data_IF_931838193352
#
_entry.id   IF_931838193352
#
_cell.length_a   1.000
_cell.length_b   1.000
_cell.length_c   1.000
_cell.angle_alpha   90.00
_cell.angle_beta   90.00
_cell.angle_gamma   90.00
#
_symmetry.space_group_name_H-M   'P 1'
#
loop_
_entity.id
_entity.type
_entity.pdbx_description
1 polymer ?
#
# COMPACT_ATOMS: atom_id res chain seq x y z
N UNK A 1 -3.33 -12.90 28.70
CA UNK A 1 -3.68 -13.39 27.00
C UNK A 1 -2.67 -12.94 26.04
N UNK A 2 -1.45 -13.11 25.55
CA UNK A 2 -0.90 -13.05 24.71
C UNK A 2 -0.48 -11.49 24.30
N UNK A 3 0.97 -10.68 24.59
CA UNK A 3 1.00 -9.63 24.42
C UNK A 3 0.56 -8.89 22.93
N UNK A 4 0.00 -7.66 23.07
CA UNK A 4 -0.95 -6.68 21.35
C UNK A 4 0.93 -6.60 21.75
N UNK A 5 1.16 -7.14 19.66
CA UNK A 5 2.28 -6.68 19.26
C UNK A 5 1.68 -5.49 18.60
N UNK A 6 2.25 -4.27 19.30
CA UNK A 6 1.99 -2.93 19.04
C UNK A 6 2.21 -2.96 17.47
N UNK A 7 1.28 -2.45 16.50
CA UNK A 7 1.64 -2.57 15.08
C UNK A 7 2.35 -1.06 15.01
N UNK A 8 3.55 -1.31 13.87
CA UNK A 8 3.97 0.06 13.74
C UNK A 8 2.76 1.01 12.94
N UNK A 9 1.50 0.88 12.97
CA UNK A 9 1.01 1.22 11.86
C UNK A 9 -0.33 1.95 12.43
N UNK A 10 -1.42 2.67 12.13
CA UNK A 10 -2.20 2.68 12.61
C UNK A 10 -3.64 2.13 12.21
N UNK A 11 -4.30 1.90 13.42
CA UNK A 11 -5.26 0.78 13.04
C UNK A 11 -5.62 1.01 11.50
N UNK A 12 -6.24 0.15 10.97
CA UNK A 12 -7.06 0.17 9.60
C UNK A 12 -9.00 -0.11 9.92
N UNK A 13 -8.85 0.99 8.99
CA UNK A 13 -10.76 0.72 9.04
C UNK A 13 -11.26 -0.41 9.28
N UNK A 14 -12.38 -0.07 10.23
CA UNK A 14 -13.26 -1.55 10.59
C UNK A 14 -13.68 -2.13 9.16
N UNK A 15 -13.84 -3.82 9.08
CA UNK A 15 -13.54 -4.27 7.53
C UNK A 15 -12.55 -4.66 6.72
N UNK A 16 -12.09 -3.75 6.83
CA UNK A 16 -10.56 -3.51 6.18
C UNK A 16 -9.90 -4.87 6.01
N UNK A 17 -9.26 -5.05 4.53
CA UNK A 17 -8.79 -5.79 4.42
C UNK A 17 -7.05 -5.52 4.68
N UNK A 18 -5.86 -6.22 5.34
CA UNK A 18 -4.63 -5.94 5.94
C UNK A 18 -3.76 -7.44 5.41
N UNK A 19 -2.94 -6.91 4.72
CA UNK A 19 -1.65 -7.73 4.64
C UNK A 19 -0.36 -7.58 4.54
N UNK A 20 0.09 -7.73 5.73
CA UNK A 20 1.38 -7.02 6.10
C UNK A 20 2.75 -7.54 5.46
N UNK A 21 3.54 -7.16 5.33
CA UNK A 21 5.21 -7.48 4.17
C UNK A 21 6.26 -7.16 5.20
N UNK A 22 7.21 -7.19 4.39
CA UNK A 22 8.63 -6.95 4.98
C UNK A 22 9.62 -5.88 3.55
N UNK A 23 9.53 -4.75 3.89
CA UNK A 23 10.49 -3.94 2.22
C UNK A 23 12.04 -5.15 2.00
N UNK A 24 12.72 -4.83 0.80
CA UNK A 24 13.78 -5.23 0.81
C UNK A 24 14.98 -4.59 1.76
N UNK A 25 14.44 -3.71 2.54
CA UNK A 25 15.68 -3.17 3.32
C UNK A 25 15.29 -3.88 4.50
N UNK A 26 14.45 -4.73 5.20
CA UNK A 26 13.75 -5.60 6.08
C UNK A 26 12.63 -4.35 6.40
N UNK A 27 12.45 -3.40 6.62
CA UNK A 27 11.49 -2.23 7.04
C UNK A 27 9.93 -3.18 7.28
N UNK A 28 9.22 -3.17 8.22
CA UNK A 28 8.04 -3.22 7.67
C UNK A 28 7.10 -2.57 7.16
N UNK A 29 6.29 -3.54 6.27
CA UNK A 29 5.46 -2.48 5.24
C UNK A 29 3.48 -3.25 5.41
N UNK A 30 3.18 -2.51 4.84
CA UNK A 30 1.69 -3.37 4.81
C UNK A 30 0.87 -2.44 3.55
N UNK A 31 0.06 -3.47 2.74
CA UNK A 31 -1.49 -2.82 2.15
C UNK A 31 -2.72 -2.97 2.38
N UNK A 32 -3.32 -2.19 2.87
CA UNK A 32 -4.65 -1.88 3.75
C UNK A 32 -5.97 -1.93 1.72
N UNK A 33 -6.92 -2.55 2.30
CA UNK A 33 -7.81 -2.57 1.14
C UNK A 33 -9.06 -2.20 1.95
N UNK A 34 -9.52 -0.93 2.41
CA UNK A 34 -10.60 -0.48 2.58
C UNK A 34 -11.65 -0.67 2.26
N UNK A 35 -12.15 -1.33 0.83
CA UNK A 35 -13.05 -1.68 0.29
C UNK A 35 -13.87 -3.39 0.39
N UNK A 36 -12.72 -4.04 1.10
CA UNK A 36 -12.63 -5.58 1.28
C UNK A 36 -13.45 -6.52 0.18
N UNK A 37 -13.08 -5.53 -0.67
CA UNK A 37 -13.54 -6.21 -2.25
C UNK A 37 -12.82 -6.87 -3.31
N UNK A 38 -11.11 -6.23 -2.39
CA UNK A 38 -9.90 -7.35 -3.24
C UNK A 38 -9.35 -8.59 -2.69
N UNK A 39 -9.65 -9.42 -3.53
CA UNK A 39 -9.19 -11.06 -3.35
C UNK A 39 -7.71 -10.82 -2.41
N UNK A 40 -7.86 -11.33 -1.32
CA UNK A 40 -6.45 -11.63 -0.40
C UNK A 40 -4.98 -12.13 -1.57
N UNK A 41 -4.95 -12.78 -1.99
CA UNK A 41 -4.33 -13.36 -3.24
C UNK A 41 -3.60 -12.39 -4.19
N UNK A 42 -4.79 -11.74 -4.64
CA UNK A 42 -4.53 -9.85 -5.69
C UNK A 42 -3.63 -9.61 -4.93
N UNK A 43 -4.59 -9.03 -3.33
CA UNK A 43 -3.93 -8.08 -2.84
C UNK A 43 -2.53 -8.49 -2.13
N UNK A 44 -2.03 -9.63 -1.93
CA UNK A 44 -0.83 -10.12 -1.78
C UNK A 44 0.15 -9.77 -2.88
N UNK A 45 -0.46 -10.29 -3.82
CA UNK A 45 0.75 -10.06 -5.10
C UNK A 45 1.20 -8.49 -6.01
N UNK A 46 0.07 -7.73 -5.19
CA UNK A 46 0.25 -6.35 -5.80
C UNK A 46 1.43 -5.95 -4.27
N UNK A 47 1.06 -5.88 -3.35
CA UNK A 47 2.34 -6.04 -1.79
C UNK A 47 3.45 -6.19 -2.65
N UNK A 48 3.68 -8.07 -2.82
CA UNK A 48 4.78 -8.16 -2.92
C UNK A 48 5.23 -7.67 -4.81
N UNK A 49 4.42 -7.17 -5.67
CA UNK A 49 5.27 -6.27 -6.87
C UNK A 49 5.74 -4.84 -6.31
N UNK A 50 4.89 -4.42 -5.28
CA UNK A 50 5.15 -3.23 -4.44
C UNK A 50 6.24 -2.82 -3.67
N UNK A 51 6.86 -4.38 -3.43
CA UNK A 51 8.19 -4.51 -2.45
C UNK A 51 8.90 -4.94 -3.71
N UNK A 52 8.78 -5.52 -4.52
CA UNK A 52 9.70 -5.68 -5.69
C UNK A 52 10.42 -4.29 -6.40
N UNK A 53 9.27 -3.56 -6.68
CA UNK A 53 10.04 -2.00 -7.46
C UNK A 53 10.61 -1.07 -6.36
N UNK A 54 10.58 -1.44 -4.69
CA UNK A 54 11.26 -1.02 -4.11
C UNK A 54 10.36 0.50 -3.73
N UNK A 55 9.15 0.52 -4.01
CA UNK A 55 7.78 1.54 -4.03
C UNK A 55 7.44 2.17 -2.63
N UNK A 56 7.90 1.05 -1.45
CA UNK A 56 7.95 1.74 -0.09
C UNK A 56 9.35 2.04 0.40
N UNK A 57 9.10 3.15 0.86
CA UNK A 57 10.53 4.22 1.43
C UNK A 57 10.52 5.76 1.28
N UNK A 58 11.54 6.16 1.27
CA UNK A 58 12.23 7.64 0.77
C UNK A 58 12.41 7.22 -0.37
N UNK A 59 11.00 7.16 -1.43
CA UNK A 59 11.23 6.82 -2.79
C UNK A 59 11.56 8.41 -3.67
N UNK A 60 11.87 9.36 -4.08
CA UNK A 60 11.86 10.20 -4.95
C UNK A 60 11.96 9.43 -6.45
N UNK A 61 10.57 8.49 -7.12
CA UNK A 61 10.42 8.46 -8.20
C UNK A 61 9.42 8.48 -8.98
N UNK A 62 9.34 9.86 -9.41
CA UNK A 62 8.24 10.33 -10.55
C UNK A 62 8.11 8.85 -11.29
N UNK A 63 6.81 8.28 -11.45
CA UNK A 63 6.27 7.85 -12.59
C UNK A 63 4.92 7.71 -13.66
N UNK A 64 5.30 8.26 -14.04
CA UNK A 64 4.64 8.93 -15.63
C UNK A 64 3.43 9.90 -15.24
N UNK A 65 3.85 11.33 -15.63
CA UNK A 65 2.87 12.18 -16.72
C UNK A 65 1.98 13.32 -15.98
N UNK A 66 2.68 14.10 -15.00
CA UNK A 66 2.36 15.75 -15.36
C UNK A 66 3.66 16.14 -14.13
N UNK A 67 4.23 17.41 -14.27
CA UNK A 67 5.06 18.11 -13.23
C UNK A 67 4.35 17.95 -11.75
N UNK A 68 5.12 17.43 -11.09
CA UNK A 68 6.19 18.11 -9.54
C UNK A 68 6.45 17.01 -8.76
N UNK A 69 7.86 17.03 -8.42
CA UNK A 69 8.56 16.07 -7.38
C UNK A 69 8.52 16.25 -6.26
N UNK A 70 6.54 16.56 -5.53
CA UNK A 70 6.96 16.59 -3.91
C UNK A 70 7.21 15.39 -3.48
N UNK A 71 8.27 16.14 -2.45
CA UNK A 71 9.46 14.64 -1.40
C UNK A 71 7.94 14.89 -0.36
N UNK A 72 7.70 13.11 0.02
CA UNK A 72 7.00 13.21 0.99
C UNK A 72 5.97 13.05 1.31
N UNK A 73 4.81 13.66 0.02
CA UNK A 73 3.58 13.44 -0.04
C UNK A 73 3.10 12.10 -0.34
N UNK A 74 1.61 11.80 -0.10
CA UNK A 74 1.60 10.67 -0.54
C UNK A 74 0.80 9.95 -1.99
N UNK A 75 1.82 9.27 -2.12
CA UNK A 75 1.78 8.88 -4.05
C UNK A 75 0.27 8.46 -4.19
N UNK A 76 -0.53 9.24 -5.60
CA UNK A 76 -1.35 8.65 -6.06
C UNK A 76 -1.09 7.68 -6.82
N UNK A 77 -1.90 6.87 -7.16
CA UNK A 77 -2.10 5.65 -8.62
C UNK A 77 -3.53 5.03 -8.88
N UNK A 78 -3.98 4.83 -9.83
CA UNK A 78 -4.92 4.42 -10.22
C UNK A 78 -4.49 2.76 -10.80
N UNK A 79 -4.99 1.85 -10.04
CA UNK A 79 -5.12 0.94 -10.15
C UNK A 79 -6.07 -0.09 -10.97
N UNK A 80 -6.32 -0.88 -11.78
CA UNK A 80 -7.44 -1.50 -12.32
C UNK A 80 -6.75 -3.03 -11.41
N UNK A 81 -8.17 -3.66 -10.79
CA UNK A 81 -7.59 -5.00 -10.21
C UNK A 81 -9.22 -5.72 -10.39
N UNK A 82 -8.73 -6.60 -11.24
CA UNK A 82 -10.27 -7.40 -11.92
C UNK A 82 -10.83 -6.15 -12.88
N UNK A 83 -12.15 -5.95 -12.46
CA UNK A 83 -12.82 -5.48 -13.31
C UNK A 83 -12.60 -3.77 -12.72
N UNK A 84 -12.65 -3.28 -11.38
CA UNK A 84 -12.72 -2.17 -10.96
C UNK A 84 -11.31 -1.51 -10.91
N UNK A 85 -12.00 -0.20 -11.05
CA UNK A 85 -10.57 0.82 -10.61
C UNK A 85 -10.52 1.77 -9.29
N UNK A 86 -9.34 1.46 -8.66
CA UNK A 86 -9.13 1.97 -7.25
C UNK A 86 -8.24 2.70 -7.73
N UNK A 87 -8.19 3.80 -6.17
CA UNK A 87 -7.50 4.41 -5.99
C UNK A 87 -6.12 3.79 -4.81
N UNK A 88 -4.92 4.32 -5.29
CA UNK A 88 -3.81 3.51 -4.71
C UNK A 88 -3.20 4.84 -4.03
N UNK A 89 -3.14 4.48 -2.64
CA UNK A 89 -2.48 5.93 -1.70
C UNK A 89 -1.75 5.17 -1.28
N UNK A 90 0.11 5.40 -1.52
CA UNK A 90 1.31 4.94 -1.37
C UNK A 90 2.22 6.01 -0.32
N UNK A 91 2.56 5.63 0.65
CA UNK A 91 3.72 6.24 2.11
C UNK A 91 4.41 5.48 2.20
N UNK A 92 5.55 5.93 2.81
CA UNK A 92 7.15 5.12 2.86
C UNK A 92 6.82 3.86 3.41
N UNK A 93 5.94 3.22 3.98
CA UNK A 93 5.65 1.79 4.81
C UNK A 93 4.29 1.07 4.61
N UNK A 94 3.06 2.39 4.31
CA UNK A 94 1.66 1.32 3.85
C UNK A 94 1.02 1.93 2.34
N UNK A 95 0.81 1.12 1.54
CA UNK A 95 -0.25 1.32 0.43
C UNK A 95 -1.74 0.95 1.04
N UNK A 96 -2.47 1.65 0.22
CA UNK A 96 -4.02 2.02 0.59
C UNK A 96 -4.49 1.62 -0.64
N UNK A 97 -5.79 0.76 -0.78
CA UNK A 97 -6.82 0.64 -1.97
C UNK A 97 -7.85 1.31 -1.19
N UNK A 98 -8.65 1.95 -2.28
CA UNK A 98 -9.61 3.22 -1.73
C UNK A 98 -10.86 3.04 -3.00
N UNK A 99 -11.73 3.03 -3.26
CA UNK A 99 -12.52 3.26 -4.24
C UNK A 99 -12.60 4.63 -4.69
N UNK A 100 -12.47 4.99 -6.00
CA UNK A 100 -12.53 6.10 -7.08
C UNK A 100 -13.82 6.90 -6.38
#
# INVERSE_FOLDING_TARGET
MTTDRTSPFDPAPEGATVIEGKTTSGKPCRIVDSTASVDQKELKALLDELIAQRRFGLFSVSMAGSDTISLGEPQFAHIQLQDEVYRLILTPNEARIEAF
#
